data_IF_357346175717
#
_entry.id   IF_357346175717
#
_cell.length_a   1.000
_cell.length_b   1.000
_cell.length_c   1.000
_cell.angle_alpha   90.00
_cell.angle_beta   90.00
_cell.angle_gamma   90.00
#
_symmetry.space_group_name_H-M   'P 1'
#
loop_
_entity.id
_entity.type
_entity.pdbx_description
1 polymer ?
#
# COMPACT_ATOMS: atom_id res chain seq x y z
N UNK A 1 -4.32 -8.94 30.32
CA UNK A 1 -5.66 -8.20 29.64
C UNK A 1 -4.47 -8.37 27.81
N UNK A 2 -5.38 -8.73 26.81
CA UNK A 2 -4.44 -8.21 25.85
C UNK A 2 -3.49 -7.21 25.97
N UNK A 3 -2.22 -7.43 24.82
CA UNK A 3 -1.27 -7.15 24.96
C UNK A 3 -1.44 -5.60 23.81
N UNK A 4 -1.71 -4.25 24.09
CA UNK A 4 -1.63 -3.62 23.42
C UNK A 4 -1.11 -2.82 22.50
N UNK A 5 -0.59 -3.39 21.13
CA UNK A 5 0.38 -3.16 20.42
C UNK A 5 -0.50 -1.53 19.34
N UNK A 6 0.95 -0.85 19.78
CA UNK A 6 0.78 0.42 18.93
C UNK A 6 1.62 0.89 17.98
N UNK A 7 1.71 1.60 17.04
CA UNK A 7 2.63 2.29 16.06
C UNK A 7 2.87 3.81 16.27
N UNK A 8 4.58 3.83 16.07
CA UNK A 8 5.07 4.63 16.19
C UNK A 8 5.82 5.19 15.11
N UNK A 9 5.89 6.89 15.08
CA UNK A 9 6.76 7.01 13.44
C UNK A 9 6.41 6.23 11.82
N UNK A 10 5.63 6.43 11.85
CA UNK A 10 4.95 5.84 10.24
C UNK A 10 5.37 6.89 9.25
N UNK A 11 6.60 6.37 8.54
CA UNK A 11 6.94 6.98 7.36
C UNK A 11 6.89 6.60 6.07
N UNK A 12 7.35 7.31 5.10
CA UNK A 12 7.63 6.80 3.62
C UNK A 12 8.31 7.86 2.69
N UNK A 13 8.95 7.23 1.77
CA UNK A 13 9.68 8.12 1.13
C UNK A 13 8.33 8.59 0.16
N UNK A 14 9.00 9.62 -0.57
CA UNK A 14 7.85 10.36 -1.78
C UNK A 14 7.75 9.51 -2.60
N UNK A 15 6.72 9.15 -3.71
CA UNK A 15 6.18 8.04 -4.24
C UNK A 15 6.19 8.52 -6.02
N UNK A 16 7.71 7.48 -6.35
CA UNK A 16 7.91 7.57 -7.55
C UNK A 16 7.01 7.08 -8.85
N UNK A 17 7.09 7.92 -9.86
CA UNK A 17 6.05 7.27 -10.83
C UNK A 17 7.30 5.77 -11.42
N UNK A 18 6.33 5.62 -12.28
CA UNK A 18 7.10 4.29 -12.92
C UNK A 18 7.92 4.80 -14.20
N UNK A 19 8.94 4.90 -14.20
CA UNK A 19 10.23 5.32 -15.11
C UNK A 19 10.70 6.68 -14.39
N UNK A 20 10.14 7.00 -13.23
CA UNK A 20 10.70 8.63 -12.62
C UNK A 20 11.79 8.72 -11.81
N UNK A 21 12.03 9.12 -11.00
CA UNK A 21 12.65 9.74 -10.11
C UNK A 21 13.62 8.37 -9.47
N UNK A 22 12.94 7.19 -9.23
CA UNK A 22 13.18 6.15 -8.49
C UNK A 22 13.15 4.86 -9.05
N UNK A 23 13.42 5.13 -10.54
CA UNK A 23 13.83 3.89 -11.41
C UNK A 23 15.11 2.88 -11.20
N UNK A 24 16.28 3.83 -11.17
CA UNK A 24 17.31 3.65 -11.25
C UNK A 24 18.02 3.37 -9.43
N UNK A 25 16.63 3.47 -8.59
CA UNK A 25 16.87 2.75 -6.82
C UNK A 25 16.93 1.32 -7.00
N UNK A 26 17.30 0.81 -5.85
CA UNK A 26 17.24 -0.70 -5.50
C UNK A 26 15.90 -0.43 -4.00
N UNK A 27 15.14 -1.69 -4.17
CA UNK A 27 13.87 -1.38 -3.62
C UNK A 27 14.74 -1.40 -1.88
N UNK A 28 15.77 -2.46 -1.73
CA UNK A 28 16.28 -2.62 -0.25
C UNK A 28 17.23 -0.95 -0.09
N UNK A 29 18.16 -0.33 -0.96
CA UNK A 29 17.96 0.83 -0.55
C UNK A 29 16.93 2.36 -0.23
N UNK A 30 15.98 1.85 -0.61
CA UNK A 30 14.72 2.92 -0.39
C UNK A 30 14.26 2.46 0.73
N UNK A 31 14.66 0.95 1.02
CA UNK A 31 13.41 0.58 2.62
C UNK A 31 14.76 0.92 4.00
N UNK A 32 15.79 0.77 3.27
CA UNK A 32 17.16 1.07 4.27
C UNK A 32 17.12 2.32 4.85
N UNK A 33 16.90 3.63 3.97
CA UNK A 33 16.56 4.90 3.57
C UNK A 33 15.46 5.01 4.91
N UNK A 34 14.46 4.54 4.88
CA UNK A 34 12.67 5.06 5.59
C UNK A 34 13.39 4.17 7.04
N UNK A 35 13.77 3.25 7.10
CA UNK A 35 14.18 2.74 8.17
C UNK A 35 15.42 3.18 9.28
N UNK A 36 16.34 3.65 8.72
CA UNK A 36 17.41 4.74 9.09
C UNK A 36 17.29 5.78 9.72
N UNK A 37 15.33 6.92 9.28
CA UNK A 37 14.85 7.81 9.47
C UNK A 37 14.22 7.98 10.95
N UNK A 38 13.67 6.22 10.88
CA UNK A 38 12.92 5.77 11.86
C UNK A 38 13.41 5.45 12.85
N UNK A 39 14.34 5.40 12.89
CA UNK A 39 15.27 4.82 13.95
C UNK A 39 16.19 6.31 14.62
N UNK A 40 16.40 7.34 13.61
CA UNK A 40 16.59 8.44 14.40
C UNK A 40 15.57 9.31 14.68
N UNK A 41 14.39 9.66 14.03
CA UNK A 41 13.55 10.34 14.58
C UNK A 41 12.80 10.01 16.21
N UNK A 42 12.44 8.68 16.48
CA UNK A 42 12.27 7.98 17.47
C UNK A 42 13.62 7.62 18.46
N UNK A 43 14.73 8.37 17.93
CA UNK A 43 15.67 8.15 19.10
C UNK A 43 15.92 6.59 19.46
N UNK A 44 15.38 5.63 18.96
CA UNK A 44 15.54 4.44 19.61
C UNK A 44 17.33 3.77 19.47
N UNK A 45 17.69 3.35 20.44
CA UNK A 45 18.95 2.51 20.29
C UNK A 45 18.56 1.45 18.98
N UNK A 46 19.48 1.12 18.39
CA UNK A 46 19.07 0.04 16.91
C UNK A 46 18.99 -1.02 17.60
N UNK A 47 19.80 -1.63 18.76
CA UNK A 47 20.33 -2.58 19.33
C UNK A 47 19.08 -3.25 19.98
N UNK A 48 17.74 -2.50 20.09
CA UNK A 48 16.18 -2.79 20.62
C UNK A 48 15.71 -3.62 19.64
N UNK A 49 16.08 -3.37 18.70
CA UNK A 49 15.52 -3.87 17.13
C UNK A 49 14.91 -5.56 17.30
N UNK A 50 13.97 -6.15 17.83
CA UNK A 50 14.14 -7.52 17.48
C UNK A 50 14.54 -7.73 16.10
N UNK A 51 13.27 -7.56 14.84
CA UNK A 51 13.21 -7.45 13.34
C UNK A 51 12.92 -6.47 12.61
N UNK A 52 13.11 -6.67 11.28
CA UNK A 52 12.77 -6.13 10.21
C UNK A 52 11.27 -6.92 9.38
N UNK A 53 10.45 -6.50 8.85
CA UNK A 53 9.58 -7.21 8.45
C UNK A 53 9.00 -6.19 7.07
N UNK A 54 9.15 -6.79 6.21
CA UNK A 54 9.11 -5.84 5.13
C UNK A 54 8.10 -6.27 3.80
N UNK A 55 7.23 -6.41 3.72
CA UNK A 55 6.49 -6.38 2.57
C UNK A 55 6.87 -6.41 1.03
N UNK A 56 6.73 -6.56 0.27
CA UNK A 56 7.64 -7.09 -0.95
C UNK A 56 7.33 -8.05 -2.26
N UNK A 57 6.39 -7.26 -3.41
CA UNK A 57 5.67 -7.76 -4.00
C UNK A 57 6.14 -8.31 -5.36
N UNK A 58 7.83 -8.14 -5.61
CA UNK A 58 8.09 -8.09 -7.08
C UNK A 58 9.87 -8.01 -6.38
N UNK A 59 10.17 -9.59 -5.91
CA UNK A 59 10.77 -9.86 -5.17
C UNK A 59 12.32 -10.43 -6.46
N UNK A 60 13.82 -9.88 -6.14
CA UNK A 60 14.86 -10.31 -6.51
C UNK A 60 15.97 -11.22 -5.91
N UNK A 61 16.57 -11.85 -6.50
CA UNK A 61 17.62 -12.44 -6.01
C UNK A 61 19.10 -11.74 -5.24
N UNK A 62 18.48 -10.11 -5.90
CA UNK A 62 19.75 -9.08 -5.61
C UNK A 62 19.35 -8.43 -4.27
N UNK A 63 18.42 -8.54 -3.76
CA UNK A 63 17.57 -8.52 -1.82
C UNK A 63 17.14 -9.97 -1.67
N UNK A 64 17.80 -11.28 -1.50
CA UNK A 64 16.93 -11.79 -0.19
C UNK A 64 16.43 -11.55 1.16
N UNK A 65 15.29 -11.81 0.90
CA UNK A 65 14.69 -11.72 2.47
C UNK A 65 14.96 -10.63 2.70
N UNK A 66 14.32 -9.26 2.30
CA UNK A 66 14.74 -7.76 1.95
C UNK A 66 14.38 -7.04 3.30
N UNK A 67 13.49 -7.61 4.46
CA UNK A 67 13.67 -7.06 5.64
C UNK A 67 15.52 -7.13 5.90
N UNK A 68 16.04 -7.94 6.04
CA UNK A 68 17.15 -8.48 6.65
C UNK A 68 18.20 -7.84 5.69
N UNK A 69 18.15 -7.48 4.42
CA UNK A 69 19.22 -6.90 4.07
C UNK A 69 18.86 -5.27 4.05
N UNK A 70 17.76 -4.84 4.03
CA UNK A 70 17.25 -3.64 4.09
C UNK A 70 18.02 -3.02 5.78
N UNK A 71 17.24 -3.98 6.74
CA UNK A 71 18.00 -3.54 7.94
C UNK A 71 19.62 -3.58 8.38
N UNK A 72 20.32 -4.38 7.56
CA UNK A 72 21.99 -4.08 7.46
C UNK A 72 22.11 -3.10 6.97
N UNK A 73 21.83 -2.47 5.38
CA UNK A 73 21.91 -1.67 4.71
C UNK A 73 21.71 -0.20 5.65
N UNK A 74 20.67 0.01 6.36
CA UNK A 74 19.90 0.90 7.55
C UNK A 74 20.99 0.91 8.38
N UNK A 75 22.36 0.12 8.77
CA UNK A 75 23.21 0.45 10.21
C UNK A 75 22.85 -0.46 11.17
N UNK A 76 21.40 -0.62 11.25
CA UNK A 76 21.42 -2.22 12.03
C UNK A 76 22.23 -2.93 12.83
N UNK A 77 22.21 -3.33 14.24
CA UNK A 77 23.04 -4.45 14.29
C UNK A 77 23.03 -5.83 13.72
N UNK A 78 24.26 -6.36 13.73
CA UNK A 78 24.07 -7.65 13.20
C UNK A 78 22.82 -8.87 14.02
N UNK A 79 22.80 -8.61 15.21
CA UNK A 79 21.77 -9.17 15.72
C UNK A 79 20.27 -9.14 15.32
N UNK A 80 19.63 -7.90 14.73
CA UNK A 80 18.73 -7.77 14.38
C UNK A 80 18.00 -8.46 13.06
N UNK A 81 17.46 -9.60 13.27
CA UNK A 81 16.67 -10.48 11.98
C UNK A 81 15.98 -9.83 11.31
N UNK A 82 15.86 -10.40 10.11
CA UNK A 82 14.21 -10.23 8.91
C UNK A 82 14.06 -10.95 8.04
N UNK A 83 12.87 -10.60 7.69
CA UNK A 83 11.99 -11.47 6.73
C UNK A 83 11.02 -10.53 5.47
N UNK A 84 10.75 -11.18 4.52
CA UNK A 84 9.32 -10.81 3.30
C UNK A 84 8.66 -11.38 3.70
N UNK A 85 7.71 -10.92 3.16
CA UNK A 85 6.28 -11.22 3.11
C UNK A 85 5.53 -10.77 1.52
N UNK A 86 4.74 -11.55 0.78
CA UNK A 86 4.43 -11.42 0.04
C UNK A 86 2.54 -11.64 -0.39
N UNK A 87 2.27 -10.24 0.40
CA UNK A 87 0.38 -10.61 0.16
C UNK A 87 0.20 -9.68 -1.00
N UNK A 88 1.01 -9.33 -2.01
CA UNK A 88 0.96 -8.38 -3.43
C UNK A 88 0.00 -7.29 -2.55
N UNK A 89 -0.75 -6.04 -2.93
CA UNK A 89 -1.44 -5.54 -2.85
C UNK A 89 -1.23 -5.14 -1.11
N UNK A 90 -1.82 -5.96 -0.33
CA UNK A 90 -1.64 -6.06 0.99
C UNK A 90 -0.24 -6.59 1.68
N UNK A 91 0.80 -6.46 0.80
CA UNK A 91 2.06 -6.65 1.68
C UNK A 91 2.25 -6.00 2.78
N UNK A 92 2.36 -4.60 2.79
CA UNK A 92 2.78 -3.53 4.14
C UNK A 92 1.70 -3.88 5.14
N UNK A 93 0.57 -3.37 4.83
CA UNK A 93 -0.11 -4.19 6.16
C UNK A 93 -0.01 -5.50 6.64
N UNK A 94 0.30 -6.00 5.93
CA UNK A 94 0.18 -8.03 6.83
C UNK A 94 1.91 -7.43 7.65
N UNK A 95 3.16 -6.76 6.88
CA UNK A 95 3.95 -6.70 7.60
C UNK A 95 3.63 -6.38 9.20
N UNK A 96 3.18 -5.30 8.82
CA UNK A 96 2.86 -4.59 10.59
C UNK A 96 1.51 -5.38 11.18
N UNK A 97 0.85 -5.91 10.92
CA UNK A 97 0.02 -6.83 11.29
C UNK A 97 0.77 -8.39 12.03
N UNK A 98 1.49 -8.68 11.30
CA UNK A 98 2.34 -10.28 12.28
C UNK A 98 3.55 -9.15 12.71
N UNK A 99 4.14 -8.47 12.26
CA UNK A 99 4.40 -7.69 13.64
C UNK A 99 3.66 -7.61 15.04
N UNK A 100 2.66 -6.87 14.85
CA UNK A 100 1.59 -6.92 15.99
C UNK A 100 1.07 -8.03 16.47
N UNK A 101 1.13 -9.81 15.46
CA UNK A 101 0.93 -10.91 16.20
C UNK A 101 2.02 -11.22 16.91
N UNK A 102 3.70 -10.85 16.96
CA UNK A 102 4.89 -11.37 17.29
C UNK A 102 4.91 -10.79 18.27
N UNK A 103 4.31 -9.08 18.74
CA UNK A 103 4.37 -8.69 19.90
C UNK A 103 3.32 -8.61 21.00
N UNK A 104 2.14 -9.45 20.53
CA UNK A 104 1.05 -9.99 21.57
C UNK A 104 1.25 -11.34 21.57
N UNK A 105 2.26 -12.27 21.05
CA UNK A 105 2.29 -13.35 21.43
C UNK A 105 3.66 -13.38 22.43
N UNK A 106 4.12 -11.80 22.44
CA UNK A 106 5.55 -12.23 23.55
C UNK A 106 6.94 -12.63 22.60
N UNK A 107 6.75 -12.89 21.40
CA UNK A 107 7.78 -13.14 20.43
C UNK A 107 8.83 -11.95 20.34
N UNK A 108 8.51 -11.02 19.87
CA UNK A 108 9.22 -9.55 20.22
C UNK A 108 8.96 -8.48 20.74
N UNK A 109 9.79 -7.75 20.80
CA UNK A 109 8.82 -6.29 22.00
C UNK A 109 9.31 -5.47 20.72
N UNK A 110 10.00 -5.27 19.63
CA UNK A 110 9.70 -3.98 19.46
C UNK A 110 10.55 -4.48 18.08
N UNK A 111 9.31 -4.02 16.46
CA UNK A 111 9.79 -4.47 14.85
C UNK A 111 9.61 -3.27 14.18
N UNK A 112 10.63 -3.21 13.06
CA UNK A 112 10.25 -2.17 11.86
C UNK A 112 9.56 -2.85 11.39
N UNK A 113 8.66 -2.29 11.01
CA UNK A 113 7.52 -3.37 9.88
C UNK A 113 7.38 -2.37 8.70
N UNK A 114 7.09 -2.85 7.19
CA UNK A 114 6.05 -2.00 6.26
C UNK A 114 6.45 -2.49 4.72
N UNK A 115 6.71 -2.06 3.88
CA UNK A 115 6.62 -2.81 2.61
C UNK A 115 7.68 -1.73 1.83
N UNK A 116 8.36 -2.47 0.46
CA UNK A 116 8.82 -1.76 -0.50
C UNK A 116 8.23 -2.05 -1.93
N UNK A 117 8.29 -1.35 -2.45
CA UNK A 117 8.69 -1.63 -3.90
C UNK A 117 8.93 -0.86 -5.45
N UNK A 118 10.12 -1.33 -5.63
CA UNK A 118 10.70 -0.05 -7.14
C UNK A 118 10.07 -0.70 -8.40
N UNK A 119 8.61 -0.78 -8.35
CA UNK A 119 8.31 -1.69 -9.89
C UNK A 119 9.22 -1.07 -11.08
N UNK A 120 9.21 0.31 -10.98
CA UNK A 120 10.49 0.43 -12.20
C UNK A 120 11.65 -0.76 -12.05
N UNK A 121 12.29 -0.90 -11.61
CA UNK A 121 13.02 -2.48 -11.34
C UNK A 121 12.88 -3.77 -11.52
N UNK A 122 11.34 -3.99 -11.48
CA UNK A 122 10.63 -5.28 -11.16
C UNK A 122 12.06 -5.98 -12.71
N UNK A 123 11.94 -7.53 -12.64
CA UNK A 123 12.86 -7.90 -13.20
C UNK A 123 12.13 -8.81 -14.47
N UNK A 124 12.45 -9.00 -15.51
CA UNK A 124 12.48 -10.23 -16.21
C UNK A 124 13.34 -11.18 -16.33
N UNK A 125 12.27 -12.31 -16.20
CA UNK A 125 12.74 -13.55 -16.13
C UNK A 125 12.60 -14.94 -17.20
N UNK A 126 13.24 -15.86 -17.01
CA UNK A 126 12.73 -17.19 -17.43
C UNK A 126 12.71 -17.80 -17.11
N UNK A 127 12.13 -19.30 -17.13
CA UNK A 127 12.10 -20.65 -16.53
C UNK A 127 13.15 -21.61 -17.38
N UNK A 128 13.24 -21.12 -18.26
CA UNK A 128 13.93 -22.08 -19.51
C UNK A 128 15.54 -22.27 -19.82
N UNK A 129 16.34 -21.58 -18.98
CA UNK A 129 17.39 -21.21 -19.16
C UNK A 129 18.67 -22.09 -18.33
N UNK A 130 17.89 -23.16 -17.23
CA UNK A 130 18.58 -23.27 -16.04
C UNK A 130 19.13 -25.06 -16.64
N UNK A 131 18.65 -25.23 -17.32
CA UNK A 131 19.08 -26.91 -18.29
C UNK A 131 19.31 -26.98 -19.51
N UNK A 132 19.54 -25.23 -20.25
CA UNK A 132 19.80 -24.75 -21.54
C UNK A 132 19.49 -24.64 -22.21
N UNK A 133 19.57 -23.52 -23.10
CA UNK A 133 19.21 -23.08 -24.20
C UNK A 133 18.13 -24.07 -25.48
N UNK A 134 17.32 -24.52 -25.69
CA UNK A 134 17.01 -25.44 -27.08
C UNK A 134 15.88 -24.51 -27.96
N UNK A 135 16.26 -24.91 -29.19
CA UNK A 135 15.65 -24.56 -30.74
C UNK A 135 15.54 -22.27 -30.74
N UNK A 136 14.54 -22.15 -31.36
CA UNK A 136 15.01 -20.52 -31.62
C UNK A 136 15.15 -19.61 -30.63
N UNK A 137 15.59 -19.99 -28.94
CA UNK A 137 15.66 -18.47 -28.19
C UNK A 137 14.94 -18.83 -26.52
N UNK A 138 14.95 -17.85 -26.17
CA UNK A 138 14.71 -17.49 -24.62
C UNK A 138 12.97 -16.81 -24.55
N UNK A 139 12.25 -17.33 -24.03
CA UNK A 139 11.03 -15.85 -23.49
C UNK A 139 11.78 -15.29 -22.58
N UNK A 140 11.55 -14.06 -22.28
CA UNK A 140 11.55 -13.89 -21.02
C UNK A 140 10.26 -12.82 -20.78
N UNK A 141 9.79 -13.11 -19.20
CA UNK A 141 8.43 -12.89 -18.89
C UNK A 141 8.54 -11.66 -17.82
N UNK A 142 8.11 -10.73 -18.04
CA UNK A 142 8.20 -9.34 -18.08
C UNK A 142 7.09 -10.01 -16.13
N UNK A 143 8.12 -9.75 -15.32
CA UNK A 143 7.49 -9.81 -13.54
C UNK A 143 6.00 -9.01 -13.52
N UNK A 144 6.01 -8.03 -13.82
CA UNK A 144 4.87 -6.62 -13.41
C UNK A 144 3.60 -7.35 -14.09
N UNK A 145 3.79 -7.81 -15.44
CA UNK A 145 2.51 -8.14 -16.71
C UNK A 145 2.02 -9.59 -16.02
N UNK A 146 2.87 -10.81 -15.75
CA UNK A 146 2.70 -11.98 -15.57
C UNK A 146 2.45 -12.21 -14.04
N UNK A 147 2.78 -11.53 -12.65
CA UNK A 147 2.31 -11.45 -11.79
C UNK A 147 0.45 -11.07 -11.40
N UNK A 148 -0.09 -10.08 -12.13
CA UNK A 148 -1.31 -10.14 -12.38
C UNK A 148 -1.97 -10.97 -13.35
N UNK A 149 -1.50 -11.83 -14.13
CA UNK A 149 -2.35 -13.05 -14.63
C UNK A 149 -2.58 -14.31 -13.63
N UNK A 150 -1.08 -14.04 -13.02
CA UNK A 150 -1.27 -15.87 -12.00
C UNK A 150 -1.57 -15.34 -11.20
N UNK A 151 -2.33 -14.51 -10.40
CA UNK A 151 -2.46 -14.43 -9.43
C UNK A 151 -3.56 -15.34 -8.81
N UNK A 152 -4.64 -15.76 -9.47
CA UNK A 152 -5.46 -16.61 -9.40
C UNK A 152 -5.28 -18.09 -9.74
N UNK A 153 -3.96 -18.52 -9.92
CA UNK A 153 -3.58 -19.82 -9.99
C UNK A 153 -3.88 -20.01 -11.45
N UNK A 154 -3.47 -22.15 -11.19
CA UNK A 154 -4.19 -22.32 -12.49
C UNK A 154 -5.38 -22.55 -12.49
N UNK A 155 -6.44 -22.63 -11.56
CA UNK A 155 -7.61 -22.98 -11.25
C UNK A 155 -8.64 -22.05 -11.36
N UNK A 156 -8.14 -20.35 -11.29
CA UNK A 156 -8.91 -19.77 -11.14
C UNK A 156 -8.49 -18.48 -11.52
N UNK A 157 -7.99 -18.98 -13.30
CA UNK A 157 -7.11 -17.73 -14.09
C UNK A 157 -8.26 -16.76 -14.08
N UNK A 158 -7.34 -15.27 -14.09
CA UNK A 158 -7.65 -14.03 -14.85
C UNK A 158 -6.67 -13.49 -16.00
N UNK A 159 -7.06 -13.77 -17.14
CA UNK A 159 -6.23 -13.27 -18.61
C UNK A 159 -6.14 -11.89 -18.86
N UNK A 160 -6.74 -11.75 -18.48
CA UNK A 160 -6.68 -10.15 -18.45
C UNK A 160 -6.61 -9.20 -17.73
N UNK A 161 -5.81 -10.06 -16.50
CA UNK A 161 -5.23 -9.63 -15.12
C UNK A 161 -5.63 -8.62 -14.13
N UNK A 162 -5.62 -7.56 -13.48
CA UNK A 162 -5.88 -7.09 -12.62
C UNK A 162 -7.22 -5.62 -13.71
N UNK A 163 -7.00 -5.71 -14.43
CA UNK A 163 -7.97 -4.44 -15.10
C UNK A 163 -9.01 -5.31 -15.54
N UNK A 164 -9.03 -6.81 -16.11
CA UNK A 164 -10.35 -7.70 -16.12
C UNK A 164 -11.16 -7.51 -14.49
N UNK A 165 -10.55 -7.55 -13.34
CA UNK A 165 -10.97 -7.87 -12.50
C UNK A 165 -12.02 -6.41 -11.93
N UNK A 166 -11.78 -5.58 -12.29
CA UNK A 166 -12.33 -4.18 -12.48
C UNK A 166 -13.67 -4.06 -13.38
N UNK A 167 -13.34 -4.40 -14.72
CA UNK A 167 -14.13 -4.64 -15.54
C UNK A 167 -15.66 -5.66 -14.82
N UNK A 168 -14.74 -6.47 -14.26
CA UNK A 168 -16.20 -7.54 -13.68
C UNK A 168 -16.78 -7.01 -12.69
N UNK A 169 -16.62 -6.34 -11.87
CA UNK A 169 -17.60 -5.45 -10.92
C UNK A 169 -18.35 -4.23 -11.44
N UNK A 170 -17.65 -3.49 -12.59
CA UNK A 170 -18.38 -2.10 -13.04
C UNK A 170 -19.35 -2.64 -13.78
N UNK A 171 -19.46 -4.23 -14.28
CA UNK A 171 -20.73 -5.19 -14.59
C UNK A 171 -21.70 -5.36 -13.98
N UNK A 172 -21.33 -5.78 -12.71
CA UNK A 172 -21.64 -6.66 -11.69
C UNK A 172 -22.56 -5.93 -11.03
N UNK A 173 -21.65 -4.51 -10.66
CA UNK A 173 -22.75 -3.47 -9.50
C UNK A 173 -22.99 -2.27 -10.53
N UNK A 174 -23.18 -2.47 -11.89
CA UNK A 174 -23.50 -0.93 -12.97
C UNK A 174 -22.72 -0.19 -12.65
N UNK A 175 -20.97 0.16 -12.43
CA UNK A 175 -21.02 1.48 -12.36
C UNK A 175 -20.24 2.17 -13.76
N UNK A 176 -20.97 2.91 -13.98
CA UNK A 176 -20.99 3.57 -14.86
C UNK A 176 -19.48 4.39 -15.64
N UNK A 177 -18.95 4.64 -16.42
CA UNK A 177 -17.33 5.51 -16.92
C UNK A 177 -17.52 6.59 -16.17
N UNK A 178 -18.51 7.59 -15.98
CA UNK A 178 -19.10 8.84 -15.56
C UNK A 178 -18.83 9.06 -13.87
N UNK A 179 -19.22 8.05 -13.25
CA UNK A 179 -18.90 7.62 -11.93
C UNK A 179 -17.72 7.45 -11.52
N UNK A 180 -16.74 6.66 -12.48
CA UNK A 180 -15.32 6.12 -12.31
C UNK A 180 -14.22 7.59 -12.50
N UNK A 181 -14.65 8.02 -13.47
CA UNK A 181 -14.12 9.45 -13.50
C UNK A 181 -14.23 10.45 -12.53
N UNK A 182 -15.19 10.33 -12.05
CA UNK A 182 -15.78 11.56 -11.39
C UNK A 182 -15.23 10.90 -9.74
N UNK A 183 -14.72 10.29 -9.38
CA UNK A 183 -14.40 9.57 -8.19
C UNK A 183 -12.66 9.71 -8.55
N UNK A 184 -11.87 9.64 -9.96
CA UNK A 184 -10.40 9.32 -10.15
C UNK A 184 -10.29 11.51 -9.81
N UNK A 185 -11.09 12.24 -10.47
CA UNK A 185 -11.31 13.67 -10.36
C UNK A 185 -11.14 13.64 -8.85
N UNK A 186 -12.00 13.65 -7.77
CA UNK A 186 -12.08 13.92 -6.76
C UNK A 186 -10.44 13.37 -5.92
N UNK A 187 -10.24 12.16 -6.08
CA UNK A 187 -9.05 11.56 -5.91
C UNK A 187 -7.79 12.43 -6.30
N UNK A 188 -7.61 12.95 -7.47
CA UNK A 188 -6.49 13.77 -8.05
C UNK A 188 -6.49 15.12 -7.31
N UNK A 189 -7.72 16.29 -6.94
CA UNK A 189 -8.14 17.13 -6.52
C UNK A 189 -7.62 16.96 -4.98
N UNK A 190 -7.99 15.75 -4.45
CA UNK A 190 -7.70 15.72 -2.65
C UNK A 190 -6.29 15.67 -2.70
N UNK A 191 -5.43 15.00 -3.34
CA UNK A 191 -4.09 14.73 -3.33
C UNK A 191 -3.64 16.06 -3.55
N UNK A 192 -3.78 16.86 -4.52
CA UNK A 192 -3.36 17.84 -4.96
C UNK A 192 -3.48 18.84 -3.52
N UNK A 193 -4.73 19.21 -3.07
CA UNK A 193 -4.77 20.22 -1.81
C UNK A 193 -4.02 19.92 -0.83
N UNK A 194 -4.16 18.14 -0.46
CA UNK A 194 -3.58 17.79 0.64
C UNK A 194 -1.80 17.93 0.84
N UNK A 195 -1.15 17.97 -0.79
CA UNK A 195 0.12 18.41 -0.87
C UNK A 195 0.03 19.78 -0.46
N UNK A 196 -0.28 20.68 -1.64
CA UNK A 196 -0.28 22.05 -1.06
C UNK A 196 -0.74 22.42 0.22
N UNK A 197 -1.58 21.76 1.12
CA UNK A 197 -1.37 22.09 2.68
C UNK A 197 -0.33 21.76 3.52
N UNK A 198 0.65 20.99 3.04
CA UNK A 198 1.85 20.25 3.76
C UNK A 198 1.45 19.26 4.43
N UNK A 199 0.31 18.59 3.73
CA UNK A 199 -0.10 17.36 4.91
C UNK A 199 0.46 16.20 4.78
N UNK A 200 1.21 15.91 4.13
CA UNK A 200 2.20 14.70 4.11
C UNK A 200 3.87 14.95 4.32
N UNK A 201 3.98 16.09 4.75
CA UNK A 201 5.76 16.72 5.05
C UNK A 201 5.93 15.95 6.44
N UNK A 202 5.34 15.57 6.91
CA UNK A 202 5.52 14.78 8.70
C UNK A 202 6.11 13.17 8.48
N UNK A 203 5.26 12.77 7.30
CA UNK A 203 4.88 11.37 6.61
C UNK A 203 6.01 11.01 5.65
N UNK A 204 6.91 11.91 5.19
CA UNK A 204 7.73 12.00 3.85
C UNK A 204 9.42 12.42 4.08
N UNK A 205 10.14 11.10 3.90
CA UNK A 205 11.19 11.69 3.88
C UNK A 205 11.88 11.62 2.49
N UNK A 206 12.22 12.89 2.53
CA UNK A 206 13.78 13.36 1.19
C UNK A 206 14.57 12.00 0.95
N UNK A 207 14.80 11.93 -0.72
CA UNK A 207 15.48 10.77 -0.83
C UNK A 207 16.49 11.29 -1.89
N UNK A 208 17.44 11.37 -1.81
CA UNK A 208 18.66 12.06 -2.48
C UNK A 208 19.08 10.84 -3.49
N UNK A 209 18.69 11.32 -4.92
CA UNK A 209 19.02 10.53 -6.41
C UNK A 209 20.06 10.73 -6.64
N UNK A 210 20.75 9.76 -7.44
CA UNK A 210 22.14 10.02 -8.07
C UNK A 210 21.90 9.89 -9.91
N UNK A 211 21.64 11.19 -10.18
CA UNK A 211 21.38 11.29 -12.05
C UNK A 211 22.82 11.12 -12.56
N UNK A 212 22.73 11.11 -13.91
CA UNK A 212 24.12 11.75 -14.81
C UNK A 212 24.17 13.41 -14.31
N UNK A 213 23.16 13.86 -14.21
CA UNK A 213 23.14 15.16 -14.12
C UNK A 213 23.76 15.81 -12.82
N UNK A 214 23.73 15.03 -11.72
CA UNK A 214 24.27 15.47 -10.68
C UNK A 214 23.37 14.76 -9.48
N UNK A 215 23.45 14.89 -8.54
CA UNK A 215 22.37 14.61 -7.34
C UNK A 215 21.29 15.41 -7.05
N UNK A 216 19.95 15.11 -7.11
CA UNK A 216 18.50 15.95 -6.77
C UNK A 216 17.91 14.92 -5.59
N UNK A 217 17.52 15.86 -4.86
CA UNK A 217 16.78 15.51 -3.75
C UNK A 217 15.60 15.48 -4.13
N UNK A 218 14.47 14.15 -4.37
CA UNK A 218 12.74 13.90 -4.33
C UNK A 218 12.40 14.17 -2.84
N UNK A 219 11.39 15.49 -2.83
CA UNK A 219 10.56 16.00 -1.83
C UNK A 219 9.57 15.54 -1.63
N UNK A 220 9.02 15.34 -3.06
CA UNK A 220 7.63 15.07 -3.12
C UNK A 220 6.64 14.08 -4.30
N UNK A 221 5.59 13.61 -3.83
CA UNK A 221 5.31 12.74 -5.09
C UNK A 221 5.21 13.04 -6.74
N UNK A 222 5.59 11.89 -7.41
CA UNK A 222 5.71 12.31 -8.93
C UNK A 222 4.45 11.75 -9.60
N UNK A 223 3.48 11.32 -8.60
CA UNK A 223 1.71 10.60 -9.58
C UNK A 223 1.08 11.52 -9.51
N UNK A 224 0.48 12.21 -8.65
CA UNK A 224 -0.36 13.45 -8.35
C UNK A 224 -0.31 13.99 -9.75
N UNK A 225 -1.66 14.57 -10.15
CA UNK A 225 -2.13 15.49 -11.42
C UNK A 225 -2.91 16.22 -10.51
N UNK A 226 -2.74 17.16 -9.81
CA UNK A 226 -3.79 18.34 -9.43
C UNK A 226 -4.69 19.29 -10.70
N UNK A 227 -4.19 19.26 -11.67
CA UNK A 227 -4.60 20.18 -12.81
C UNK A 227 -5.59 19.08 -13.45
N UNK A 228 -6.05 17.88 -13.32
CA UNK A 228 -6.61 17.05 -14.27
C UNK A 228 -8.10 17.79 -14.15
N UNK A 229 -8.77 17.30 -15.44
CA UNK A 229 -10.32 18.05 -15.31
C UNK A 229 -11.40 16.51 -16.08
N UNK A 230 -12.32 16.79 -16.10
CA UNK A 230 -13.42 16.10 -15.92
C UNK A 230 -13.37 15.31 -17.27
N UNK A 231 -13.11 16.35 -18.60
CA UNK A 231 -13.03 16.25 -19.85
C UNK A 231 -11.85 15.67 -20.34
N UNK A 232 -10.34 16.04 -19.74
CA UNK A 232 -9.53 15.32 -19.90
C UNK A 232 -9.53 13.35 -19.45
N UNK A 233 -10.28 13.09 -18.23
CA UNK A 233 -10.36 11.58 -17.89
C UNK A 233 -11.73 10.95 -19.03
N UNK A 234 -12.74 11.85 -19.56
CA UNK A 234 -13.55 11.34 -20.26
C UNK A 234 -13.22 11.17 -21.71
N UNK A 235 -11.77 11.70 -22.16
CA UNK A 235 -11.63 11.68 -23.50
C UNK A 235 -10.55 10.72 -23.58
N UNK A 236 -9.85 10.07 -22.08
CA UNK A 236 -8.72 8.45 -22.19
C UNK A 236 -9.88 7.45 -23.05
N UNK A 237 -8.77 6.78 -23.36
CA UNK A 237 -9.19 5.65 -24.11
C UNK A 237 -8.93 4.20 -23.37
N UNK A 238 -10.38 3.05 -22.86
CA UNK A 238 -10.46 2.37 -22.19
C UNK A 238 -9.18 0.59 -22.55
N UNK A 239 -8.78 0.50 -21.17
CA UNK A 239 -7.62 -0.42 -21.60
C UNK A 239 -7.87 -1.95 -22.76
N UNK A 240 -9.35 -1.90 -21.95
CA UNK A 240 -9.31 -3.38 -22.35
C UNK A 240 -10.64 -3.24 -23.64
N UNK A 241 -10.89 -1.94 -24.46
CA UNK A 241 -11.47 -1.76 -25.65
C UNK A 241 -11.24 -2.78 -26.50
N UNK A 242 -10.55 -3.16 -26.93
CA UNK A 242 -9.91 -4.23 -27.61
C UNK A 242 -10.44 -5.66 -27.65
N UNK A 243 -10.85 -6.07 -26.70
CA UNK A 243 -11.59 -7.08 -25.96
C UNK A 243 -13.13 -7.31 -25.53
N UNK A 244 -13.12 -5.87 -24.90
CA UNK A 244 -14.14 -5.41 -24.49
C UNK A 244 -15.08 -4.22 -24.80
N UNK A 245 -15.87 -3.78 -25.95
CA UNK A 245 -16.23 -2.32 -26.15
C UNK A 245 -16.72 -1.83 -25.37
N UNK A 246 -17.82 -2.47 -24.40
CA UNK A 246 -17.77 -1.93 -23.31
C UNK A 246 -17.42 -1.14 -22.17
N UNK A 247 -15.82 -1.75 -21.97
CA UNK A 247 -14.68 -1.47 -21.27
C UNK A 247 -14.60 0.04 -20.90
N UNK A 248 -14.62 0.27 -19.68
CA UNK A 248 -14.20 1.50 -18.86
C UNK A 248 -13.24 1.73 -18.25
N UNK A 249 -12.43 1.17 -17.66
CA UNK A 249 -11.33 1.25 -17.36
C UNK A 249 -10.48 1.48 -17.73
N UNK A 250 -9.68 2.77 -17.39
CA UNK A 250 -8.56 3.86 -18.39
C UNK A 250 -7.34 3.76 -17.64
N UNK A 251 -6.26 4.39 -18.07
CA UNK A 251 -4.92 5.00 -17.02
C UNK A 251 -5.69 6.16 -16.13
N UNK A 252 -6.39 6.61 -16.24
CA UNK A 252 -6.84 7.76 -15.62
C UNK A 252 -7.48 7.34 -14.21
N UNK A 253 -8.75 6.46 -14.46
CA UNK A 253 -9.63 5.98 -12.86
C UNK A 253 -9.07 4.32 -12.54
N UNK A 254 -7.65 4.17 -12.65
CA UNK A 254 -7.08 3.41 -12.03
C UNK A 254 -5.78 3.59 -11.43
N UNK A 255 -5.09 2.93 -10.21
CA UNK A 255 -3.93 2.93 -10.16
C UNK A 255 -2.74 2.91 -10.69
N UNK A 256 -1.67 3.72 -10.74
CA UNK A 256 -0.32 3.34 -11.55
C UNK A 256 0.36 2.26 -10.71
N UNK A 257 1.55 2.18 -11.61
CA UNK A 257 2.48 1.46 -11.00
C UNK A 257 3.62 2.45 -10.47
N UNK A 258 4.44 1.99 -9.43
CA UNK A 258 5.17 3.16 -8.44
C UNK A 258 6.31 2.88 -7.56
N UNK A 259 7.44 3.61 -7.27
CA UNK A 259 7.87 3.07 -6.97
C UNK A 259 8.19 3.88 -5.43
N UNK A 260 7.95 2.95 -4.34
CA UNK A 260 8.05 3.69 -2.91
C UNK A 260 8.47 2.73 -1.74
N UNK A 261 9.05 3.19 -0.68
CA UNK A 261 9.08 2.40 0.28
C UNK A 261 7.92 2.95 1.89
N UNK A 262 7.70 2.19 2.92
CA UNK A 262 6.88 3.13 4.13
C UNK A 262 7.26 2.23 4.83
N UNK A 263 7.79 2.50 6.02
CA UNK A 263 7.43 1.63 7.46
C UNK A 263 7.13 2.35 8.49
N UNK A 264 6.82 1.75 9.61
CA UNK A 264 7.04 2.09 11.41
C UNK A 264 7.29 1.13 12.11
N UNK A 265 7.43 1.47 13.15
CA UNK A 265 7.89 1.11 14.51
C UNK A 265 6.52 0.17 15.49
N UNK A 266 6.96 -0.87 15.48
CA UNK A 266 5.59 -1.71 16.00
C UNK A 266 5.90 -2.06 17.58
N UNK A 267 5.72 -1.71 18.27
CA UNK A 267 5.47 -2.36 19.56
C UNK A 267 4.18 -2.51 20.99
N UNK A 268 4.32 -3.03 22.09
CA UNK A 268 3.70 -2.43 23.32
C UNK A 268 3.47 -1.10 23.21
N UNK A 269 2.19 -0.64 23.92
CA UNK A 269 2.01 0.00 24.61
C UNK A 269 2.66 0.59 26.12
N UNK A 270 3.27 -0.66 26.66
CA UNK A 270 4.28 -0.67 28.38
C UNK A 270 5.46 -0.75 27.66
N UNK A 271 5.72 -1.24 25.88
CA UNK A 271 7.59 -0.98 25.90
C UNK A 271 7.67 0.02 25.23
N UNK A 272 6.42 0.90 24.70
CA UNK A 272 6.51 2.38 24.29
C UNK A 272 6.79 3.18 24.97
N UNK A 273 6.12 3.03 26.23
CA UNK A 273 6.43 3.71 27.18
C UNK A 273 7.78 3.67 28.19
N UNK A 274 8.50 2.57 28.10
CA UNK A 274 9.16 2.45 28.72
C UNK A 274 10.72 2.84 28.03
N UNK A 275 10.44 2.64 26.67
CA UNK A 275 11.52 3.05 25.78
C UNK A 275 11.74 4.99 25.24
N UNK A 276 10.22 5.87 25.77
CA UNK A 276 10.36 7.03 25.17
C UNK A 276 10.02 7.62 24.48
N UNK A 277 9.38 6.26 23.65
CA UNK A 277 8.29 6.41 22.33
C UNK A 277 6.90 7.33 21.71
N UNK A 278 6.62 8.08 20.46
CA UNK A 278 5.56 8.59 21.42
C UNK A 278 4.74 7.65 19.69
N UNK A 279 3.38 6.84 20.40
CA UNK A 279 2.71 5.79 19.71
C UNK A 279 1.83 6.65 18.63
N UNK A 280 1.36 6.91 17.90
CA UNK A 280 0.21 8.04 16.69
C UNK A 280 -0.72 7.39 17.00
N UNK A 281 -1.10 6.02 16.70
CA UNK A 281 -2.21 4.94 16.99
C UNK A 281 -2.16 3.57 17.75
N UNK A 282 -3.03 2.88 18.14
CA UNK A 282 -3.26 1.47 18.57
C UNK A 282 -4.01 0.71 17.22
N UNK A 283 -3.52 -0.51 17.07
CA UNK A 283 -3.51 -1.46 16.65
C UNK A 283 -4.99 -2.09 17.21
N UNK A 284 -6.45 -1.79 16.70
CA UNK A 284 -7.94 -2.27 17.50
C UNK A 284 -7.88 -3.59 16.74
N UNK A 285 -8.38 -4.21 15.66
CA UNK A 285 -8.67 -5.50 14.99
C UNK A 285 -8.11 -5.35 13.47
N UNK A 286 -8.01 -6.73 13.46
CA UNK A 286 -7.53 -6.80 11.98
C UNK A 286 -8.64 -7.60 11.32
N UNK A 287 -8.50 -8.59 9.84
CA UNK A 287 -9.45 -9.46 9.57
C UNK A 287 -8.99 -9.17 7.78
N UNK A 288 -8.55 -10.61 7.42
CA UNK A 288 -8.47 -11.17 5.89
C UNK A 288 -10.13 -11.05 5.34
N UNK A 289 -9.89 -11.62 4.05
CA UNK A 289 -11.00 -12.23 3.41
C UNK A 289 -10.80 -13.41 2.34
N UNK A 290 -11.56 -13.94 1.78
CA UNK A 290 -11.09 -14.55 0.47
C UNK A 290 -12.07 -14.34 -0.48
N UNK A 291 -12.21 -14.28 -1.71
CA UNK A 291 -13.44 -14.23 -2.81
C UNK A 291 -13.20 -14.93 -3.61
N UNK A 292 -13.68 -14.87 -5.28
CA UNK A 292 -13.62 -15.35 -6.39
C UNK A 292 -12.46 -14.63 -6.62
N UNK A 293 -10.82 -14.91 -7.56
CA UNK A 293 -10.24 -14.23 -7.73
C UNK A 293 -10.53 -12.73 -9.11
N UNK A 294 -11.77 -13.48 -9.97
CA UNK A 294 -12.18 -12.84 -10.84
C UNK A 294 -12.71 -11.23 -10.08
N UNK A 295 -13.16 -11.55 -8.99
CA UNK A 295 -14.20 -10.24 -8.51
C UNK A 295 -13.28 -9.38 -7.32
N UNK A 296 -11.88 -9.41 -7.43
CA UNK A 296 -11.13 -9.70 -5.72
C UNK A 296 -11.32 -8.20 -5.63
N UNK A 297 -12.11 -7.21 -6.42
CA UNK A 297 -11.94 -6.15 -5.83
C UNK A 297 -12.99 -5.55 -5.06
N UNK A 298 -13.91 -6.32 -4.74
CA UNK A 298 -14.82 -6.65 -3.76
C UNK A 298 -14.49 -7.47 -2.03
N UNK A 299 -13.43 -7.80 -2.14
CA UNK A 299 -12.95 -8.52 -1.19
C UNK A 299 -12.93 -7.78 0.43
N UNK A 300 -12.61 -6.15 0.12
CA UNK A 300 -12.72 -5.28 1.67
C UNK A 300 -13.95 -5.00 2.10
N UNK A 301 -14.69 -5.58 1.16
CA UNK A 301 -16.15 -5.69 2.45
C UNK A 301 -16.15 -6.30 3.53
N UNK A 302 -15.65 -7.45 2.66
CA UNK A 302 -15.97 -9.25 4.05
C UNK A 302 -15.05 -8.86 4.96
N UNK A 303 -13.54 -7.78 4.52
CA UNK A 303 -12.44 -7.89 5.69
C UNK A 303 -12.72 -6.75 6.30
N UNK A 304 -13.53 -5.87 6.25
CA UNK A 304 -13.99 -4.97 7.05
C UNK A 304 -15.05 -5.23 7.89
N UNK A 305 -16.08 -6.15 7.24
CA UNK A 305 -17.04 -6.06 8.04
C UNK A 305 -16.68 -7.50 9.30
N UNK A 306 -15.71 -8.16 9.00
CA UNK A 306 -15.20 -9.14 9.93
C UNK A 306 -14.42 -8.07 11.03
N UNK A 307 -13.08 -7.48 10.77
CA UNK A 307 -12.55 -6.48 11.09
C UNK A 307 -13.60 -5.71 12.44
N UNK A 308 -15.01 -4.98 11.93
CA UNK A 308 -15.86 -4.02 12.70
C UNK A 308 -16.16 -4.81 13.75
N UNK A 309 -16.51 -6.40 13.36
CA UNK A 309 -17.44 -7.19 14.61
C UNK A 309 -16.18 -7.54 15.55
N UNK A 310 -14.60 -7.51 15.56
CA UNK A 310 -14.37 -8.19 16.58
C UNK A 310 -13.63 -6.96 16.99
N UNK A 311 -13.69 -6.15 16.45
CA UNK A 311 -13.45 -4.64 17.29
C UNK A 311 -14.88 -4.39 18.05
N UNK A 312 -15.90 -4.74 18.34
CA UNK A 312 -17.63 -4.15 18.17
C UNK A 312 -18.11 -2.94 17.80
N UNK A 313 -17.41 -2.62 16.56
CA UNK A 313 -17.91 -1.34 16.34
C UNK A 313 -18.24 -1.57 14.74
N UNK A 314 -18.84 -0.24 14.55
CA UNK A 314 -19.74 0.00 13.56
C UNK A 314 -19.59 0.71 12.38
N UNK A 315 -20.05 0.62 10.73
CA UNK A 315 -19.60 1.95 10.23
C UNK A 315 -19.71 3.26 10.51
N UNK A 316 -20.55 3.20 11.36
CA UNK A 316 -21.09 4.85 11.58
C UNK A 316 -19.67 5.20 13.10
N UNK A 317 -19.13 4.13 13.64
CA UNK A 317 -18.27 4.76 14.62
C UNK A 317 -16.83 5.01 14.17
N UNK A 318 -16.77 4.90 12.70
CA UNK A 318 -15.68 5.12 11.77
C UNK A 318 -15.53 6.61 11.47
N UNK A 319 -14.63 7.36 12.06
CA UNK A 319 -14.43 8.81 11.57
C UNK A 319 -13.35 9.00 10.12
N UNK A 320 -12.53 7.95 9.90
CA UNK A 320 -11.75 7.87 8.87
C UNK A 320 -11.48 6.41 7.83
N UNK A 321 -12.17 6.49 6.83
CA UNK A 321 -11.83 5.23 6.27
C UNK A 321 -10.90 5.67 4.79
N UNK A 322 -9.91 4.51 5.01
CA UNK A 322 -8.47 4.53 3.90
C UNK A 322 -8.80 3.06 3.01
N UNK A 323 -9.74 3.49 1.63
CA UNK A 323 -9.82 2.14 0.81
C UNK A 323 -8.71 2.46 -0.32
N UNK A 324 -7.79 1.31 -0.10
CA UNK A 324 -7.48 1.67 -1.74
C UNK A 324 -7.76 1.63 -2.61
N UNK A 325 -7.73 2.81 -3.83
CA UNK A 325 -7.75 2.93 -5.15
C UNK A 325 -7.22 2.21 -6.19
N UNK A 326 -7.11 0.75 -6.01
CA UNK A 326 -6.82 0.02 -6.92
C UNK A 326 -7.41 0.25 -8.32
N UNK A 327 -8.52 0.86 -8.23
CA UNK A 327 -9.79 0.79 -9.23
C UNK A 327 -10.51 1.84 -8.59
N UNK A 328 -11.43 3.03 -9.54
CA UNK A 328 -12.70 3.38 -9.28
C UNK A 328 -13.67 2.54 -8.97
N UNK A 329 -13.55 2.05 -10.21
CA UNK A 329 -15.01 0.65 -10.59
C UNK A 329 -15.12 0.12 -8.95
N UNK A 330 -13.97 -0.80 -8.63
CA UNK A 330 -13.71 -1.85 -7.27
C UNK A 330 -13.79 -0.72 -6.20
N UNK A 331 -13.56 0.76 -5.75
CA UNK A 331 -13.99 1.40 -4.90
C UNK A 331 -15.34 1.60 -4.41
N UNK A 332 -16.12 2.10 -5.46
CA UNK A 332 -17.64 2.39 -6.12
C UNK A 332 -18.17 1.02 -5.65
N UNK A 333 -17.72 0.07 -5.96
CA UNK A 333 -18.35 -1.27 -5.76
C UNK A 333 -18.55 -1.93 -4.11
N UNK A 334 -17.34 -1.51 -3.49
CA UNK A 334 -17.41 -1.41 -2.23
C UNK A 334 -18.20 -0.69 -1.41
N UNK A 335 -18.02 0.89 -1.86
CA UNK A 335 -18.97 1.98 -0.82
C UNK A 335 -20.31 1.13 -1.24
N UNK A 336 -20.79 1.11 -2.49
CA UNK A 336 -21.98 0.34 -2.43
C UNK A 336 -22.74 -0.39 -1.36
N UNK A 337 -22.06 -1.52 -1.44
CA UNK A 337 -21.84 -2.79 -1.07
C UNK A 337 -21.87 -3.01 0.52
N UNK A 338 -20.83 -1.71 1.10
CA UNK A 338 -21.01 -1.70 2.54
C UNK A 338 -21.86 -0.39 2.79
N UNK A 339 -22.70 0.00 2.03
CA UNK A 339 -23.94 1.14 2.03
C UNK A 339 -23.54 2.61 2.75
N UNK A 340 -22.72 3.15 2.06
CA UNK A 340 -21.68 4.41 2.01
C UNK A 340 -21.82 5.06 0.96
N UNK A 341 -21.90 6.06 1.08
CA UNK A 341 -22.79 7.19 0.31
C UNK A 341 -22.05 8.45 0.23
N UNK A 342 -22.34 9.24 -0.96
CA UNK A 342 -21.74 10.29 -1.50
C UNK A 342 -20.94 10.95 -0.26
N UNK A 343 -22.15 11.42 1.12
CA UNK A 343 -21.45 12.06 2.22
C UNK A 343 -20.44 11.52 2.84
N UNK A 344 -20.18 10.25 2.90
CA UNK A 344 -18.98 9.81 3.29
C UNK A 344 -18.00 9.76 2.46
N UNK A 345 -18.02 9.74 0.98
CA UNK A 345 -17.12 9.96 -0.09
C UNK A 345 -16.59 11.20 0.58
N UNK A 346 -17.24 12.47 0.63
CA UNK A 346 -16.84 13.78 0.46
C UNK A 346 -16.27 13.78 2.24
N UNK A 347 -16.87 13.27 3.27
CA UNK A 347 -16.14 13.68 4.55
C UNK A 347 -15.32 13.14 5.35
N UNK A 348 -15.04 11.50 4.61
CA UNK A 348 -14.20 10.59 5.55
C UNK A 348 -13.57 9.34 4.40
N UNK A 349 -13.47 9.60 3.16
CA UNK A 349 -13.50 8.35 2.91
C UNK A 349 -12.06 8.73 2.20
N UNK A 350 -11.24 8.48 1.70
CA UNK A 350 -9.74 8.62 1.24
C UNK A 350 -9.37 10.08 1.02
N UNK A 351 -9.44 10.96 2.36
CA UNK A 351 -9.34 12.51 2.23
C UNK A 351 -8.48 12.89 1.46
N UNK A 352 -7.42 12.75 1.41
CA UNK A 352 -6.18 13.25 1.43
C UNK A 352 -5.91 12.30 -0.30
N UNK A 353 -6.44 11.57 -1.06
CA UNK A 353 -6.34 11.13 -1.81
C UNK A 353 -5.84 9.68 -1.78
N UNK A 354 -5.46 8.59 -3.01
CA UNK A 354 -5.09 7.21 -2.15
C UNK A 354 -4.66 7.07 -3.77
N UNK A 355 -4.61 5.38 -4.08
CA UNK A 355 -4.14 4.91 -5.22
C UNK A 355 -4.07 5.36 -6.19
N UNK A 356 -5.74 5.84 -6.86
CA UNK A 356 -5.59 6.33 -7.74
C UNK A 356 -4.63 8.13 -8.25
N UNK A 357 -4.58 8.73 -6.99
CA UNK A 357 -4.04 10.17 -7.32
C UNK A 357 -2.68 9.75 -6.60
N UNK A 358 -2.13 8.96 -5.44
CA UNK A 358 -0.88 9.07 -4.96
C UNK A 358 -0.03 7.90 -5.37
N UNK A 359 -0.38 7.15 -6.43
CA UNK A 359 0.16 5.93 -7.06
C UNK A 359 0.12 4.51 -5.68
N UNK A 360 0.23 3.39 -6.69
CA UNK A 360 0.11 2.16 -5.86
C UNK A 360 1.44 1.45 -6.05
N UNK A 361 2.75 1.79 -5.58
CA UNK A 361 3.74 0.98 -4.80
C UNK A 361 3.06 -0.36 -4.15
N UNK A 362 2.87 -1.35 -4.82
CA UNK A 362 2.37 -2.78 -4.35
C UNK A 362 2.84 -3.27 -3.10
N UNK A 363 3.95 -3.59 -2.83
CA UNK A 363 4.82 -3.72 -1.70
C UNK A 363 4.43 -2.88 -0.52
N UNK A 364 4.79 -1.35 -0.97
CA UNK A 364 4.26 -0.15 0.44
C UNK A 364 2.87 0.25 0.65
N UNK A 365 2.34 0.01 -0.07
CA UNK A 365 0.90 0.50 -0.31
C UNK A 365 0.13 0.66 1.05
N UNK A 366 0.43 -0.77 2.10
CA UNK A 366 -0.83 -0.44 2.88
C UNK A 366 0.46 0.32 4.33
N UNK A 367 1.65 0.02 4.60
CA UNK A 367 2.23 0.93 5.35
C UNK A 367 2.32 2.59 4.83
N UNK A 368 2.12 3.05 3.51
CA UNK A 368 1.83 3.88 3.36
C UNK A 368 0.50 4.73 3.75
N UNK A 369 -0.36 3.87 3.44
CA UNK A 369 -1.75 4.12 3.64
C UNK A 369 -1.82 4.97 5.53
N UNK A 370 -1.44 3.69 6.00
CA UNK A 370 -1.15 3.91 7.31
C UNK A 370 -0.28 5.14 7.85
N UNK A 371 0.82 5.75 7.36
CA UNK A 371 1.31 6.52 7.84
C UNK A 371 0.42 7.95 7.64
N UNK A 372 -0.51 8.00 6.65
CA UNK A 372 -1.38 8.91 5.93
C UNK A 372 -2.44 8.84 6.98
N UNK A 373 -3.15 7.68 7.47
CA UNK A 373 -4.37 7.65 7.89
C UNK A 373 -4.42 8.25 9.52
N UNK A 374 -2.81 7.40 10.00
CA UNK A 374 -2.67 7.72 11.31
C UNK A 374 -2.57 9.76 11.96
N UNK A 375 -2.08 10.05 10.72
CA UNK A 375 -1.51 11.40 10.83
C UNK A 375 -2.75 11.99 10.73
N UNK A 376 -3.86 11.92 9.28
CA UNK A 376 -4.97 12.58 9.65
C UNK A 376 -5.76 12.19 10.67
N UNK A 377 -5.68 11.27 11.45
CA UNK A 377 -6.82 11.09 12.69
C UNK A 377 -6.25 11.64 13.74
N UNK A 378 -4.88 12.23 13.63
CA UNK A 378 -4.08 13.06 14.98
C UNK A 378 -4.86 14.31 14.09
N UNK A 379 -4.55 15.32 12.99
CA UNK A 379 -4.65 16.33 12.45
C UNK A 379 -6.80 16.60 12.48
N UNK A 380 -6.97 15.82 12.49
CA UNK A 380 -8.41 16.05 12.55
C UNK A 380 -9.18 15.72 14.33
N UNK A 381 -8.31 15.62 14.95
CA UNK A 381 -8.36 14.68 16.22
C UNK A 381 -9.30 14.15 16.57
N UNK A 382 -9.97 13.05 15.57
CA UNK A 382 -10.70 11.57 15.58
C UNK A 382 -10.42 10.55 15.52
N UNK A 383 -10.86 9.65 15.79
CA UNK A 383 -11.03 8.34 17.24
C UNK A 383 -10.52 7.45 16.07
N UNK A 384 -11.56 6.72 15.74
CA UNK A 384 -10.98 5.56 14.95
C UNK A 384 -10.96 6.01 13.41
N UNK A 385 -10.30 4.90 12.59
CA UNK A 385 -9.51 4.59 11.28
C UNK A 385 -9.65 3.33 11.06
N UNK A 386 -10.54 3.43 9.36
CA UNK A 386 -10.27 1.65 9.15
C UNK A 386 -9.36 2.09 7.86
N UNK A 387 -8.54 1.13 7.70
CA UNK A 387 -7.32 0.86 6.41
C UNK A 387 -7.82 -0.34 5.99
N UNK A 388 -8.38 -0.57 4.69
CA UNK A 388 -8.73 -1.88 4.13
C UNK A 388 -8.31 -1.90 2.85
N UNK A 389 -8.18 -2.83 1.93
CA UNK A 389 -7.68 -2.82 0.33
C UNK A 389 -8.10 -4.38 -0.17
N UNK A 390 -8.00 -3.93 -1.58
CA UNK A 390 -8.40 -5.34 -2.27
C UNK A 390 -6.94 -5.96 -2.33
N UNK A 391 -6.82 -7.18 -3.15
CA UNK A 391 -5.73 -7.79 -2.89
C UNK A 391 -5.63 -9.01 -3.99
N UNK A 392 -4.95 -9.03 -5.01
CA UNK A 392 -4.65 -9.79 -6.36
C UNK A 392 -5.03 -11.61 -5.95
N UNK A 393 -5.17 -12.08 -6.42
CA UNK A 393 -5.77 -13.56 -6.14
C UNK A 393 -6.96 -13.41 -5.48
N UNK A 394 -7.98 -12.76 -5.37
CA UNK A 394 -8.87 -12.58 -4.27
C UNK A 394 -9.06 -12.68 -2.91
N UNK A 395 -8.62 -11.40 -2.50
CA UNK A 395 -7.88 -11.23 -1.06
C UNK A 395 -8.63 -9.57 -0.79
N UNK A 396 -8.47 -9.71 0.71
CA UNK A 396 -8.80 -8.39 1.26
C UNK A 396 -8.46 -8.55 2.34
N UNK A 397 -7.70 -7.12 2.99
CA UNK A 397 -7.22 -6.80 4.51
C UNK A 397 -7.66 -5.80 4.82
N UNK A 398 -8.38 -5.84 6.10
CA UNK A 398 -8.71 -4.19 6.61
C UNK A 398 -7.86 -4.77 8.44
N UNK A 399 -7.88 -3.43 8.67
CA UNK A 399 -7.07 -2.92 9.67
C UNK A 399 -7.87 -1.78 10.62
N UNK A 400 -8.63 -2.20 11.63
CA UNK A 400 -9.00 -1.00 12.61
C UNK A 400 -8.17 -0.13 13.41
N UNK A 401 -7.81 1.16 13.81
CA UNK A 401 -6.57 1.93 14.48
C UNK A 401 -7.36 3.05 15.51
N UNK A 402 -6.89 3.01 16.57
CA UNK A 402 -7.37 4.13 17.29
C UNK A 402 -6.05 5.17 17.32
N UNK A 403 -6.82 6.51 17.44
CA UNK A 403 -5.63 7.80 17.86
C UNK A 403 -5.45 7.42 19.21
N UNK A 404 -4.23 7.55 19.46
CA UNK A 404 -3.57 7.95 20.93
C UNK A 404 -3.79 9.25 21.12
N UNK A 405 -4.78 9.83 22.07
CA UNK A 405 -4.33 11.50 22.81
C UNK A 405 -3.28 11.39 23.27
N UNK A 406 -2.35 12.17 23.34
CA UNK A 406 -1.42 13.09 24.00
C UNK A 406 -1.64 14.40 25.04
#
# INVERSE_FOLDING_TARGET
MPIDVVICEPLRTPIGRFGGAFAQQTPAALAAHVIAEIVARTGIDPARVDEVILGHAYPTSEAPAIGRVAALDAGLPTTVTGSQIDRRCGSGLQAVLDAAMQIRAGFSEVVIAGGVDVMSAAPYYTHDGRWGIKGPGLHLHDALARGRVTAGGVNHPVPGGMIETAENLRREYGISRADQDALALRSQQRAGRAAAEGRYDAETVPVTVRTRKGETTVTADEHPRPDTTAEQLAALRPVMVRSDPDATVTAGNASGQNDAAAACLVTSAATAERLGLNPLVRLVSFARAGVPAATMGIAPVAATRTALDRAGLTLADLDLIELNEAFAAQVLSCTRELGLGEKDHDQRINVNGSGISLGHPVGATGARILATLSRELHRREARYGLETMCIGGGQGLAAVFERIAH
#
